data_IF_244220519308
#
_entry.id   IF_244220519308
#
_cell.length_a   1.000
_cell.length_b   1.000
_cell.length_c   1.000
_cell.angle_alpha   90.00
_cell.angle_beta   90.00
_cell.angle_gamma   90.00
#
_symmetry.space_group_name_H-M   'P 1'
#
loop_
_entity.id
_entity.type
_entity.pdbx_description
1 polymer ?
#
# COMPACT_ATOMS: atom_id res chain seq x y z
N UNK A 1 -6.02 7.36 -25.82
CA UNK A 1 -5.30 8.15 -25.33
C UNK A 1 -6.38 8.69 -24.39
N UNK A 2 -6.73 8.89 -22.44
CA UNK A 2 -7.29 9.42 -21.71
C UNK A 2 -6.82 10.95 -22.26
N UNK A 3 -7.68 11.95 -22.67
CA UNK A 3 -7.34 13.11 -22.68
C UNK A 3 -8.01 13.89 -21.50
N UNK A 4 -7.15 14.87 -20.97
CA UNK A 4 -8.57 15.67 -19.71
C UNK A 4 -9.22 17.28 -20.11
N UNK A 5 -10.47 17.01 -19.44
CA UNK A 5 -11.64 17.61 -20.28
C UNK A 5 -11.47 19.36 -19.34
N UNK A 6 -11.11 19.25 -18.19
CA UNK A 6 -10.25 20.01 -17.07
C UNK A 6 -8.88 21.01 -17.58
N UNK A 7 -8.97 21.83 -17.09
CA UNK A 7 -7.93 22.69 -16.54
C UNK A 7 -7.74 23.26 -15.15
N UNK A 8 -5.79 23.56 -14.65
CA UNK A 8 -5.45 23.50 -13.17
C UNK A 8 -5.34 22.45 -12.70
N UNK A 9 -5.50 21.87 -11.46
CA UNK A 9 -5.65 20.84 -10.38
C UNK A 9 -6.17 19.57 -10.44
N UNK A 10 -7.34 20.14 -11.04
CA UNK A 10 -8.35 19.04 -11.74
C UNK A 10 -7.50 17.70 -12.84
N UNK A 11 -6.67 18.73 -14.01
CA UNK A 11 -6.03 17.94 -14.50
C UNK A 11 -4.85 17.18 -13.76
N UNK A 12 -4.44 17.21 -13.24
CA UNK A 12 -3.32 16.88 -12.17
C UNK A 12 -3.59 15.64 -11.54
N UNK A 13 -5.08 15.54 -10.96
CA UNK A 13 -6.21 14.65 -10.62
C UNK A 13 -5.75 13.92 -11.61
N UNK A 14 -6.66 14.05 -12.59
CA UNK A 14 -7.23 13.15 -13.57
C UNK A 14 -5.96 12.35 -13.96
N UNK A 15 -4.97 12.94 -14.31
CA UNK A 15 -3.55 12.20 -15.05
C UNK A 15 -2.82 11.29 -14.09
N UNK A 16 -2.59 11.67 -12.22
CA UNK A 16 -2.51 10.90 -11.41
C UNK A 16 -2.73 9.80 -11.65
N UNK A 17 -4.59 9.91 -11.76
CA UNK A 17 -5.82 8.57 -11.09
C UNK A 17 -5.06 7.51 -12.55
N UNK A 18 -5.25 8.10 -13.51
CA UNK A 18 -5.58 7.70 -14.85
C UNK A 18 -4.26 6.86 -15.12
N UNK A 19 -3.38 7.41 -14.53
CA UNK A 19 -1.18 6.35 -14.46
C UNK A 19 -1.74 4.90 -13.47
N UNK A 20 -2.41 5.49 -12.02
CA UNK A 20 -2.51 4.65 -10.98
C UNK A 20 -3.50 3.67 -11.44
N UNK A 21 -4.56 3.41 -12.22
CA UNK A 21 -5.46 2.80 -12.71
C UNK A 21 -4.64 2.13 -14.19
N UNK A 22 -3.99 2.46 -14.77
CA UNK A 22 -3.24 1.90 -15.83
C UNK A 22 -2.04 1.22 -14.88
N UNK A 23 -1.53 1.52 -13.69
CA UNK A 23 -0.49 0.70 -13.02
C UNK A 23 -0.77 -0.61 -12.13
N UNK A 24 -2.44 -0.50 -11.79
CA UNK A 24 -3.27 -1.80 -11.59
C UNK A 24 -3.93 -2.64 -12.56
N UNK A 25 -3.41 -2.18 -14.05
CA UNK A 25 -4.20 -3.06 -15.06
C UNK A 25 -2.84 -3.85 -15.07
N UNK A 26 -1.72 -3.01 -15.14
CA UNK A 26 -0.48 -3.55 -15.92
C UNK A 26 0.28 -4.48 -15.19
N UNK A 27 0.30 -4.23 -13.65
CA UNK A 27 1.35 -4.66 -12.80
C UNK A 27 0.75 -5.56 -12.26
N UNK A 28 -0.38 -6.32 -12.39
CA UNK A 28 -1.38 -6.47 -11.74
C UNK A 28 -1.69 -6.08 -9.62
N UNK A 29 -2.86 -5.77 -9.43
CA UNK A 29 -3.16 -5.40 -8.08
C UNK A 29 -2.06 -6.29 -7.14
N UNK A 30 -1.79 -6.97 -7.28
CA UNK A 30 -1.49 -7.77 -6.24
C UNK A 30 0.12 -7.23 -5.33
N UNK A 31 0.80 -6.14 -6.08
CA UNK A 31 1.68 -5.01 -5.53
C UNK A 31 0.85 -4.05 -4.53
N UNK A 32 -0.63 -3.87 -4.85
CA UNK A 32 -0.85 -2.99 -3.76
C UNK A 32 -1.71 -3.41 -3.24
N UNK A 33 -1.46 -3.48 -1.71
CA UNK A 33 -2.04 -3.83 -0.42
C UNK A 33 -2.15 -3.27 0.74
N UNK A 34 -3.04 -3.56 1.48
CA UNK A 34 -3.63 -3.28 2.48
C UNK A 34 -2.41 -3.67 4.17
N UNK A 35 -2.31 -3.14 4.98
CA UNK A 35 -1.55 -3.11 6.10
C UNK A 35 -2.57 -4.62 7.01
N UNK A 36 -1.63 -5.47 7.51
CA UNK A 36 -2.15 -6.77 8.07
C UNK A 36 -2.19 -6.11 9.56
N UNK A 37 -1.98 -5.04 9.94
CA UNK A 37 -2.30 -4.71 11.38
C UNK A 37 -3.60 -4.23 11.44
N UNK A 38 -4.40 -4.90 11.99
CA UNK A 38 -5.76 -4.62 11.77
C UNK A 38 -6.34 -2.85 12.62
N UNK A 39 -5.60 -3.14 12.92
CA UNK A 39 -5.69 -0.96 13.28
C UNK A 39 -5.29 -0.35 12.59
N UNK A 40 -4.61 -0.59 11.60
CA UNK A 40 -4.12 -0.11 10.62
C UNK A 40 -4.67 -0.11 9.16
N UNK A 41 -4.93 0.87 8.19
CA UNK A 41 -5.89 0.70 7.42
C UNK A 41 -4.76 1.25 5.94
N UNK A 42 -3.86 1.74 6.04
CA UNK A 42 -2.89 2.06 4.73
C UNK A 42 -2.66 0.95 3.73
N UNK A 43 -3.01 1.76 2.45
CA UNK A 43 -2.22 1.40 1.21
C UNK A 43 -1.38 1.06 1.02
N UNK A 44 -0.37 0.31 0.76
CA UNK A 44 1.11 0.06 0.53
C UNK A 44 1.35 -0.10 -0.86
N UNK A 45 2.41 -0.12 -1.64
CA UNK A 45 3.15 -1.06 -2.25
C UNK A 45 4.02 -1.80 -2.38
N UNK A 46 3.94 -3.01 -2.42
CA UNK A 46 4.97 -3.94 -2.39
C UNK A 46 6.19 -4.12 -3.36
N UNK A 47 7.20 -3.53 -2.45
CA UNK A 47 8.29 -3.41 -3.68
C UNK A 47 9.29 -4.22 -3.26
N UNK A 48 9.06 -5.50 -2.44
CA UNK A 48 9.74 -6.88 -2.19
C UNK A 48 9.92 -7.19 -3.56
N UNK A 49 10.71 -7.88 -4.07
CA UNK A 49 11.00 -9.15 -4.97
C UNK A 49 9.93 -10.17 -5.14
N UNK A 50 9.62 -10.35 -3.44
CA UNK A 50 8.75 -11.90 -3.79
C UNK A 50 7.53 -11.38 -3.18
N UNK A 51 7.04 -10.01 -3.55
CA UNK A 51 5.77 -9.93 -2.78
C UNK A 51 5.20 -10.46 -1.06
N UNK A 52 6.01 -10.10 -0.37
CA UNK A 52 5.65 -10.56 1.25
C UNK A 52 5.90 -9.95 2.17
N UNK A 53 5.84 -8.17 1.89
CA UNK A 53 5.60 -7.38 2.23
C UNK A 53 4.54 -7.36 2.89
N UNK A 54 4.04 -7.57 4.25
CA UNK A 54 2.65 -7.58 5.40
C UNK A 54 2.34 -6.14 5.29
N UNK A 55 3.32 -5.33 5.90
CA UNK A 55 2.37 -3.78 6.89
C UNK A 55 3.66 -2.65 6.25
N UNK A 56 2.26 -1.67 6.27
CA UNK A 56 2.46 -0.41 5.29
C UNK A 56 4.08 -0.25 5.41
N UNK A 57 5.08 -0.20 6.87
CA UNK A 57 6.16 0.04 7.05
C UNK A 57 6.37 -0.92 7.96
N UNK A 58 8.16 -1.07 7.95
CA UNK A 58 8.79 -1.88 9.04
C UNK A 58 8.71 -2.00 9.96
N UNK A 59 9.64 -0.25 10.22
CA UNK A 59 9.85 0.64 11.38
C UNK A 59 8.70 1.15 12.51
N UNK A 60 7.49 0.96 11.66
CA UNK A 60 5.92 1.38 12.14
C UNK A 60 5.25 -0.05 12.64
N UNK A 61 4.45 -0.21 11.81
CA UNK A 61 3.20 -1.29 11.80
C UNK A 61 4.56 -2.74 11.83
N UNK A 62 5.26 -2.94 10.91
CA UNK A 62 5.88 -4.40 10.97
C UNK A 62 6.99 -4.35 12.53
N UNK A 63 7.52 -3.44 13.26
CA UNK A 63 7.65 -3.24 14.76
C UNK A 63 7.05 -3.62 15.56
N UNK A 64 5.95 -3.07 15.53
CA UNK A 64 4.78 -3.41 16.45
C UNK A 64 3.92 -4.39 16.46
N UNK A 65 3.97 -5.41 15.23
CA UNK A 65 3.18 -6.61 15.18
C UNK A 65 4.37 -7.55 15.94
N UNK A 66 5.54 -7.37 15.42
CA UNK A 66 6.69 -8.15 16.08
C UNK A 66 7.14 -7.90 18.14
N UNK A 67 6.78 -6.84 18.67
CA UNK A 67 6.65 -6.58 19.78
C UNK A 67 5.35 -7.12 20.31
N UNK A 68 4.23 -7.07 19.70
CA UNK A 68 3.18 -7.93 19.90
C UNK A 68 3.12 -8.99 20.09
N UNK A 69 3.33 -9.52 19.04
CA UNK A 69 3.84 -11.41 19.08
C UNK A 69 4.88 -11.75 19.90
N UNK A 70 6.15 -10.97 20.36
CA UNK A 70 6.91 -11.35 21.45
C UNK A 70 6.00 -11.48 23.24
N UNK A 71 4.99 -10.52 23.25
CA UNK A 71 4.94 -9.85 24.32
C UNK A 71 3.69 -11.58 24.68
N UNK A 72 2.72 -11.52 23.51
CA UNK A 72 1.91 -12.53 23.49
C UNK A 72 2.45 -14.29 23.58
N UNK A 73 3.58 -14.08 22.99
CA UNK A 73 4.54 -15.37 23.56
C UNK A 73 5.09 -15.65 25.05
N UNK A 74 4.99 -14.20 25.53
CA UNK A 74 5.76 -14.32 26.94
C UNK A 74 4.79 -14.63 28.23
N UNK A 75 3.48 -14.58 27.62
CA UNK A 75 2.16 -14.51 28.40
C UNK A 75 1.80 -15.83 28.67
N UNK A 76 2.23 -17.05 27.64
CA UNK A 76 2.03 -18.68 27.81
C UNK A 76 3.75 -18.43 28.69
#
# INVERSE_FOLDING_TARGET
>A
MLEPVANGWKKVLAEVVADFAQALVNSGGSRIRICDNTDCRWVFYDDTRNRSKRFCDDKMCGNLMKVRRFRERKKK
#
